data_IF_687032971987
#
_entry.id   IF_687032971987
#
_cell.length_a   1.000
_cell.length_b   1.000
_cell.length_c   1.000
_cell.angle_alpha   90.00
_cell.angle_beta   90.00
_cell.angle_gamma   90.00
#
_symmetry.space_group_name_H-M   'P 1'
#
loop_
_entity.id
_entity.type
_entity.pdbx_description
1 polymer ?
#
# COMPACT_ATOMS: atom_id res chain seq x y z
N UNK A 1 -0.58 -58.85 13.97
CA UNK A 1 -0.20 -57.61 14.16
C UNK A 1 1.07 -57.02 13.84
N UNK A 2 1.13 -56.14 12.42
CA UNK A 2 2.76 -55.42 11.63
C UNK A 2 2.74 -54.71 13.04
N UNK A 3 4.02 -54.79 14.01
CA UNK A 3 4.89 -53.75 14.50
C UNK A 3 4.87 -52.35 13.54
N UNK A 4 3.82 -51.25 14.30
CA UNK A 4 4.20 -49.56 13.03
C UNK A 4 5.51 -49.04 13.52
N UNK A 5 6.24 -49.10 12.70
CA UNK A 5 7.60 -48.12 12.87
C UNK A 5 7.26 -46.47 13.14
N UNK A 6 7.13 -46.65 14.68
CA UNK A 6 7.32 -44.92 14.89
C UNK A 6 8.41 -43.92 14.10
N UNK A 7 8.18 -42.86 13.64
CA UNK A 7 9.09 -41.77 13.24
C UNK A 7 9.82 -40.93 14.61
N UNK A 8 10.90 -41.44 14.53
CA UNK A 8 12.09 -40.41 15.53
C UNK A 8 11.85 -39.31 15.53
N UNK A 9 11.98 -38.26 16.99
CA UNK A 9 12.28 -36.93 16.77
C UNK A 9 13.17 -36.55 15.19
N UNK A 10 14.58 -37.18 15.37
CA UNK A 10 15.42 -36.04 13.94
C UNK A 10 14.47 -36.61 12.51
N UNK A 11 14.08 -37.99 12.48
CA UNK A 11 13.10 -37.94 11.16
C UNK A 11 11.68 -37.23 10.73
N UNK A 12 11.17 -36.82 12.42
CA UNK A 12 9.95 -35.64 12.31
C UNK A 12 10.55 -34.13 12.07
N UNK A 13 11.93 -34.10 12.69
CA UNK A 13 12.45 -32.81 11.59
C UNK A 13 12.36 -32.66 10.44
N UNK A 14 13.42 -33.75 9.77
CA UNK A 14 13.40 -33.86 8.76
C UNK A 14 11.95 -33.39 7.35
N UNK A 15 11.05 -34.20 8.55
CA UNK A 15 9.79 -33.85 7.80
C UNK A 15 8.89 -32.74 7.74
N UNK A 16 9.77 -31.74 9.11
CA UNK A 16 8.98 -30.22 9.34
C UNK A 16 9.66 -29.68 8.01
N UNK A 17 10.81 -30.01 7.96
CA UNK A 17 12.14 -29.32 7.27
C UNK A 17 11.68 -29.15 5.24
N UNK A 18 11.40 -30.35 5.22
CA UNK A 18 10.56 -30.58 3.78
C UNK A 18 9.25 -29.61 3.40
N UNK A 19 8.26 -29.74 4.72
CA UNK A 19 7.15 -28.70 4.85
C UNK A 19 7.39 -27.67 4.39
N UNK A 20 8.44 -27.19 4.51
CA UNK A 20 9.24 -25.79 4.50
C UNK A 20 8.78 -25.10 2.99
N UNK A 21 9.28 -26.07 2.14
CA UNK A 21 8.85 -26.07 0.52
C UNK A 21 7.73 -26.20 0.26
N UNK A 22 7.30 -25.31 -0.54
CA UNK A 22 5.83 -25.03 -1.03
C UNK A 22 5.78 -26.04 -1.68
N UNK A 23 6.38 -26.10 -2.81
CA UNK A 23 5.86 -26.83 -3.99
C UNK A 23 6.23 -28.52 -3.90
N UNK A 24 7.26 -28.88 -2.90
CA UNK A 24 8.02 -30.09 -2.77
C UNK A 24 6.66 -30.77 -1.31
N UNK A 25 6.55 -29.71 -0.52
CA UNK A 25 5.70 -30.25 0.73
C UNK A 25 3.80 -30.68 -0.19
N UNK A 26 3.24 -29.97 -0.91
CA UNK A 26 2.50 -30.34 -1.62
C UNK A 26 2.30 -32.08 -2.03
N UNK A 27 3.33 -32.30 -2.97
CA UNK A 27 3.60 -33.23 -3.70
C UNK A 27 4.16 -34.87 -2.33
N UNK A 28 4.71 -34.12 -1.31
CA UNK A 28 5.00 -35.26 -0.22
C UNK A 28 4.11 -35.86 0.17
N UNK A 29 2.97 -34.92 0.72
CA UNK A 29 1.82 -34.81 1.73
C UNK A 29 0.92 -35.99 0.64
N UNK A 30 0.70 -35.38 -0.36
CA UNK A 30 -0.14 -36.46 -1.41
C UNK A 30 0.34 -38.09 -1.51
N UNK A 31 1.48 -38.11 -1.71
CA UNK A 31 2.19 -39.54 -1.83
C UNK A 31 2.36 -40.19 -0.33
N UNK A 32 2.09 -39.38 0.64
CA UNK A 32 2.05 -39.91 2.41
C UNK A 32 0.58 -40.44 2.42
N UNK A 33 -0.21 -39.28 1.80
CA UNK A 33 -1.71 -39.78 2.12
C UNK A 33 -2.52 -40.86 1.11
N UNK A 34 -1.77 -41.04 0.31
CA UNK A 34 -2.28 -42.15 -0.60
C UNK A 34 -1.57 -43.23 -0.46
N UNK A 35 -0.43 -43.39 0.30
CA UNK A 35 0.44 -44.68 0.32
C UNK A 35 -0.26 -45.49 1.43
N UNK A 36 -0.49 -46.65 0.69
CA UNK A 36 -0.93 -48.01 1.61
C UNK A 36 0.11 -48.68 2.67
N UNK A 37 0.68 -48.12 3.12
CA UNK A 37 2.19 -49.31 3.24
C UNK A 37 2.89 -48.39 4.27
N UNK A 38 2.50 -47.05 4.43
CA UNK A 38 3.44 -45.86 5.57
C UNK A 38 2.45 -46.14 6.90
N UNK A 39 3.47 -45.68 7.87
CA UNK A 39 2.99 -45.30 8.98
C UNK A 39 2.00 -44.60 9.21
N UNK A 40 0.67 -44.74 10.08
CA UNK A 40 -0.67 -44.74 10.16
C UNK A 40 -0.42 -43.06 10.80
N UNK A 41 0.35 -42.50 11.49
CA UNK A 41 0.49 -41.24 12.28
C UNK A 41 0.55 -40.64 10.79
N UNK A 42 1.51 -40.95 10.06
CA UNK A 42 1.93 -39.96 9.25
C UNK A 42 1.03 -39.61 7.95
N UNK A 43 0.29 -40.75 7.89
CA UNK A 43 -0.54 -40.56 7.06
C UNK A 43 -2.27 -39.82 7.27
N UNK A 44 -2.27 -40.20 8.41
CA UNK A 44 -3.45 -39.70 9.14
C UNK A 44 -3.13 -37.85 9.34
N UNK A 45 -1.76 -37.35 9.48
CA UNK A 45 -1.16 -36.05 9.50
C UNK A 45 -1.26 -35.96 7.81
N UNK A 46 -1.16 -36.16 6.88
CA UNK A 46 -1.01 -35.78 5.53
C UNK A 46 -1.85 -35.69 5.08
N UNK A 47 -3.36 -36.63 5.44
CA UNK A 47 -4.36 -36.65 5.26
C UNK A 47 -5.22 -35.06 5.90
N UNK A 48 -5.06 -35.09 7.25
CA UNK A 48 -5.16 -33.74 8.02
C UNK A 48 -4.73 -32.44 7.29
N UNK A 49 -3.28 -32.51 6.94
CA UNK A 49 -3.38 -30.88 6.40
C UNK A 49 -3.76 -30.73 5.09
N UNK A 50 -4.21 -32.12 4.13
CA UNK A 50 -4.79 -31.82 2.68
C UNK A 50 -5.96 -31.06 3.34
N UNK A 51 -6.99 -32.05 3.81
CA UNK A 51 -8.16 -31.29 4.20
C UNK A 51 -8.28 -29.71 4.71
N UNK A 52 -6.97 -29.39 5.66
CA UNK A 52 -7.09 -27.76 6.31
C UNK A 52 -6.64 -27.25 4.95
N UNK A 53 -6.04 -26.99 4.17
CA UNK A 53 -5.34 -26.30 2.79
C UNK A 53 -6.79 -26.41 2.17
N UNK A 54 -7.39 -27.58 1.89
CA UNK A 54 -8.98 -27.42 1.47
C UNK A 54 -10.03 -26.23 1.86
N UNK A 55 -9.87 -26.22 3.08
CA UNK A 55 -10.84 -25.66 4.07
C UNK A 55 -10.47 -24.02 4.25
N UNK A 56 -8.98 -23.79 3.68
CA UNK A 56 -8.26 -22.30 3.85
C UNK A 56 -8.70 -22.47 2.48
N UNK A 57 -8.89 -22.70 1.65
CA UNK A 57 -8.60 -22.19 0.29
C UNK A 57 -10.31 -21.81 -0.11
N UNK A 58 -11.24 -22.82 0.73
CA UNK A 58 -12.47 -22.64 0.74
C UNK A 58 -12.66 -21.27 1.41
N UNK A 59 -11.97 -21.07 2.90
CA UNK A 59 -12.71 -19.78 3.75
C UNK A 59 -12.08 -18.52 2.92
N UNK A 60 -10.82 -18.30 2.19
CA UNK A 60 -10.33 -17.55 1.33
C UNK A 60 -11.39 -17.44 0.07
N UNK A 61 -11.51 -18.03 -0.10
CA UNK A 61 -12.51 -17.80 -1.82
C UNK A 61 -13.83 -17.03 -1.39
N UNK A 62 -14.63 -17.84 -0.16
CA UNK A 62 -15.62 -17.31 0.59
C UNK A 62 -15.15 -15.48 1.18
N UNK A 63 -14.26 -15.51 1.85
CA UNK A 63 -14.02 -13.72 2.07
C UNK A 63 -13.83 -13.11 1.08
N UNK A 64 -13.38 -13.51 -0.24
CA UNK A 64 -12.80 -12.67 -1.49
C UNK A 64 -14.13 -12.45 -1.83
N UNK A 65 -15.23 -13.82 -2.04
CA UNK A 65 -16.30 -13.10 -2.58
C UNK A 65 -17.44 -12.14 -1.78
N UNK A 66 -17.50 -12.52 -0.44
CA UNK A 66 -18.53 -11.97 0.32
C UNK A 66 -18.17 -10.35 1.28
N UNK A 67 -16.57 -10.17 1.04
CA UNK A 67 -16.37 -8.72 1.37
C UNK A 67 -16.39 -7.74 0.38
N UNK A 68 -16.83 -8.33 -0.81
CA UNK A 68 -16.87 -7.23 -2.38
C UNK A 68 -15.79 -7.64 -3.27
N UNK A 69 -15.61 -9.31 -3.58
CA UNK A 69 -14.78 -9.89 -4.53
C UNK A 69 -14.77 -8.85 -5.89
N UNK A 70 -13.88 -7.60 -5.74
CA UNK A 70 -13.53 -6.99 -7.01
C UNK A 70 -12.30 -7.87 -7.23
N UNK A 71 -12.27 -8.91 -7.94
CA UNK A 71 -11.85 -9.36 -9.00
C UNK A 71 -11.88 -8.51 -10.34
N UNK A 72 -11.81 -7.31 -10.11
CA UNK A 72 -11.73 -5.63 -11.06
C UNK A 72 -10.35 -5.52 -11.49
N UNK A 73 -8.89 -6.24 -11.27
CA UNK A 73 -7.87 -6.18 -11.22
C UNK A 73 -7.21 -7.53 -12.19
N UNK A 74 -7.38 -8.42 -12.53
CA UNK A 74 -6.63 -9.07 -13.21
C UNK A 74 -7.45 -8.77 -15.04
N UNK A 75 -6.78 -7.62 -15.59
CA UNK A 75 -7.19 -7.71 -17.04
C UNK A 75 -8.06 -6.60 -17.36
N UNK A 76 -7.51 -5.37 -16.82
CA UNK A 76 -7.71 -3.76 -18.00
C UNK A 76 -6.38 -2.93 -17.76
N UNK A 77 -5.44 -3.26 -19.20
CA UNK A 77 -5.15 -2.40 -19.03
C UNK A 77 -3.59 -2.95 -18.72
N UNK A 78 -2.76 -3.85 -19.24
CA UNK A 78 -1.40 -3.57 -19.72
C UNK A 78 -1.23 -2.52 -20.87
N UNK A 79 -0.36 -1.17 -20.23
CA UNK A 79 0.07 -0.34 -21.49
C UNK A 79 1.46 -1.02 -22.34
N UNK A 80 1.07 -2.44 -23.56
CA UNK A 80 1.90 -2.71 -24.19
C UNK A 80 3.04 -1.43 -24.74
N UNK A 81 4.00 -1.36 -24.50
CA UNK A 81 5.09 -1.01 -25.18
C UNK A 81 4.80 0.61 -25.53
N UNK A 82 5.60 1.56 -24.60
CA UNK A 82 5.25 2.66 -24.85
C UNK A 82 6.66 3.11 -24.21
N UNK A 83 7.56 3.61 -25.18
CA UNK A 83 9.06 4.35 -25.43
C UNK A 83 8.58 5.46 -24.85
N UNK A 84 7.84 5.56 -23.40
CA UNK A 84 8.44 6.86 -23.09
C UNK A 84 9.31 7.38 -21.86
N UNK A 85 10.05 8.49 -22.71
CA UNK A 85 9.96 9.76 -21.96
C UNK A 85 10.11 10.34 -21.05
N UNK A 86 11.20 11.19 -20.28
CA UNK A 86 11.81 11.67 -19.60
C UNK A 86 10.82 12.12 -18.53
N UNK A 87 10.35 11.55 -17.53
CA UNK A 87 9.68 12.75 -16.56
C UNK A 87 9.37 14.40 -16.79
N UNK A 88 8.03 14.16 -17.21
CA UNK A 88 7.53 15.42 -17.02
C UNK A 88 7.27 16.26 -15.70
N UNK A 89 8.21 17.00 -15.43
CA UNK A 89 7.97 17.72 -14.45
C UNK A 89 6.63 18.77 -15.07
N UNK A 90 5.48 18.34 -13.89
CA UNK A 90 4.02 19.46 -14.08
C UNK A 90 4.36 20.28 -13.16
N UNK A 91 4.72 21.37 -13.53
CA UNK A 91 4.22 22.92 -12.65
C UNK A 91 3.05 22.63 -12.49
N UNK A 92 2.57 22.67 -11.55
CA UNK A 92 0.75 22.69 -11.48
C UNK A 92 0.84 24.63 -10.70
N UNK A 93 -0.17 25.28 -11.53
CA UNK A 93 -0.32 26.76 -11.23
C UNK A 93 -1.36 26.71 -10.26
N UNK A 94 -1.04 27.21 -9.06
CA UNK A 94 -1.72 27.38 -7.87
C UNK A 94 -2.13 28.90 -7.52
N UNK A 95 -3.50 29.45 -7.15
CA UNK A 95 -3.63 30.61 -6.57
C UNK A 95 -3.66 30.51 -4.97
N UNK A 96 -2.90 31.38 -3.79
CA UNK A 96 -3.28 31.47 -2.93
C UNK A 96 -4.15 32.34 -2.39
N UNK A 97 -5.55 31.83 -1.76
CA UNK A 97 -6.22 32.86 -1.52
C UNK A 97 -5.59 34.03 0.04
N UNK A 98 -5.77 35.66 -0.24
CA UNK A 98 -4.82 36.25 0.48
C UNK A 98 -5.37 36.54 1.57
N UNK A 99 -5.42 35.45 2.95
CA UNK A 99 -5.50 36.36 4.17
C UNK A 99 -4.54 35.64 4.98
N UNK A 100 -3.56 34.75 4.72
CA UNK A 100 -2.40 34.18 5.65
C UNK A 100 -1.58 35.06 4.90
N UNK A 101 -0.52 35.58 5.84
CA UNK A 101 1.21 35.75 5.64
C UNK A 101 1.75 34.87 5.24
N UNK A 102 1.81 33.32 4.77
CA UNK A 102 1.91 32.42 4.69
C UNK A 102 1.48 32.21 2.62
N UNK A 103 2.83 32.16 2.05
CA UNK A 103 2.92 31.83 0.66
C UNK A 103 3.36 30.39 0.48
N UNK A 104 2.38 29.26 -0.25
CA UNK A 104 2.53 27.87 -0.83
C UNK A 104 3.49 28.72 -2.14
N UNK A 105 4.16 27.26 -2.74
CA UNK A 105 4.89 27.67 -4.20
C UNK A 105 5.38 25.85 -4.45
N UNK A 106 5.72 25.98 -5.47
CA UNK A 106 6.44 24.83 -6.14
C UNK A 106 5.72 23.14 -5.67
N UNK A 107 4.72 23.18 -5.37
CA UNK A 107 3.88 21.86 -5.47
C UNK A 107 3.73 20.98 -6.24
N UNK A 108 4.39 20.05 -5.75
CA UNK A 108 4.79 18.64 -7.42
C UNK A 108 3.77 17.71 -5.93
N UNK A 109 3.62 16.44 -6.92
CA UNK A 109 3.28 15.69 -6.09
C UNK A 109 3.80 13.82 -6.98
N UNK A 110 3.71 12.94 -6.38
CA UNK A 110 4.26 11.52 -6.77
C UNK A 110 3.37 10.48 -6.54
N UNK A 111 2.79 9.82 -7.36
CA UNK A 111 2.24 8.60 -6.92
C UNK A 111 3.32 7.10 -6.62
N UNK A 112 3.29 6.49 -5.83
CA UNK A 112 4.32 5.38 -5.61
C UNK A 112 2.93 4.11 -4.94
N UNK A 113 3.30 3.15 -5.69
CA UNK A 113 2.58 1.65 -4.78
C UNK A 113 0.96 2.43 -3.80
N UNK A 114 0.16 2.76 -4.89
CA UNK A 114 -1.22 3.58 -4.17
C UNK A 114 -0.89 4.51 -2.92
N UNK A 115 0.04 5.33 -2.68
CA UNK A 115 0.03 6.48 -2.09
C UNK A 115 0.75 7.74 -2.89
N UNK A 116 0.13 8.60 -2.47
CA UNK A 116 0.45 9.71 -3.23
C UNK A 116 1.38 10.98 -2.28
N UNK A 117 2.68 11.10 -2.75
CA UNK A 117 3.29 12.12 -1.73
C UNK A 117 3.57 13.54 -2.49
N UNK A 118 3.13 14.36 -1.64
CA UNK A 118 2.43 16.03 -1.96
C UNK A 118 3.90 16.50 -1.40
N UNK A 119 4.96 17.25 -2.35
CA UNK A 119 5.97 18.02 -1.44
C UNK A 119 5.57 19.73 -2.11
N UNK A 120 6.08 20.32 -1.58
CA UNK A 120 6.25 22.22 -1.57
C UNK A 120 6.87 22.85 -0.75
N UNK A 121 6.85 23.93 -1.11
CA UNK A 121 7.55 25.04 -0.27
C UNK A 121 6.52 26.01 0.33
N UNK A 122 6.82 26.44 1.20
CA UNK A 122 5.81 27.45 2.22
C UNK A 122 6.86 28.58 2.68
N UNK A 123 6.40 29.98 2.61
CA UNK A 123 6.89 31.10 3.22
C UNK A 123 6.90 31.77 3.82
N UNK A 124 7.05 32.08 4.78
CA UNK A 124 6.74 33.54 5.99
C UNK A 124 7.05 34.64 5.39
N UNK A 125 6.21 35.26 4.97
CA UNK A 125 6.19 36.58 5.01
C UNK A 125 5.22 37.66 5.87
N UNK A 126 5.33 37.51 7.39
CA UNK A 126 4.84 37.78 8.53
C UNK A 126 6.24 38.49 8.98
N UNK A 127 6.44 38.99 10.28
CA UNK A 127 7.31 39.30 11.26
C UNK A 127 7.04 38.58 12.38
N UNK A 128 6.53 37.94 12.71
CA UNK A 128 6.30 37.08 14.03
C UNK A 128 6.65 35.50 13.47
N UNK A 129 7.96 34.56 14.11
CA UNK A 129 7.73 32.80 13.74
C UNK A 129 6.38 32.38 13.79
N UNK A 130 6.17 31.69 13.20
CA UNK A 130 4.76 30.42 12.79
C UNK A 130 4.87 29.51 12.97
N UNK A 131 3.70 28.57 13.46
CA UNK A 131 3.36 27.14 13.52
C UNK A 131 2.12 27.34 13.15
N UNK A 132 1.80 26.01 11.91
CA UNK A 132 0.59 25.77 11.57
C UNK A 132 0.31 24.90 11.10
N UNK A 133 -1.27 24.03 10.83
CA UNK A 133 -1.82 22.90 9.71
C UNK A 133 -2.21 23.58 8.57
N UNK A 134 -1.66 23.19 7.50
CA UNK A 134 -1.85 23.26 5.90
C UNK A 134 -2.65 22.43 5.33
N UNK A 135 -4.15 22.65 4.83
CA UNK A 135 -4.88 22.18 3.67
C UNK A 135 -4.10 22.32 2.18
N UNK A 136 -4.09 20.82 1.80
CA UNK A 136 -3.92 21.41 0.11
C UNK A 136 -4.82 20.63 -0.50
N UNK A 137 -5.70 21.19 -1.32
CA UNK A 137 -7.05 20.43 -1.91
C UNK A 137 -6.27 20.53 -3.00
N UNK A 138 -6.92 19.34 -3.95
CA UNK A 138 -6.19 19.17 -5.81
C UNK A 138 -7.57 19.10 -6.29
N UNK A 139 -7.72 19.56 -7.41
CA UNK A 139 -8.63 19.80 -8.30
C UNK A 139 -8.87 19.24 -9.72
N UNK A 140 -9.41 18.81 -9.99
CA UNK A 140 -9.40 18.26 -11.97
C UNK A 140 -10.18 19.38 -12.36
N UNK A 141 -10.32 19.20 -13.90
CA UNK A 141 -10.41 20.31 -14.70
C UNK A 141 -11.58 20.86 -14.71
N UNK A 142 -13.09 20.41 -14.22
CA UNK A 142 -14.66 20.36 -13.89
C UNK A 142 -14.20 21.18 -12.55
N UNK A 143 -13.11 21.34 -11.59
CA UNK A 143 -13.10 21.70 -10.58
C UNK A 143 -13.58 21.44 -9.59
N UNK A 144 -13.97 19.60 -9.71
CA UNK A 144 -14.34 18.96 -8.83
C UNK A 144 -13.42 18.57 -8.05
N UNK A 145 -13.09 17.85 -6.51
CA UNK A 145 -11.74 17.74 -5.44
C UNK A 145 -11.43 16.44 -5.63
N UNK A 146 -10.47 15.74 -6.53
CA UNK A 146 -9.81 14.91 -6.62
C UNK A 146 -8.68 14.17 -5.12
N UNK A 147 -8.70 15.04 -4.29
CA UNK A 147 -7.95 14.70 -3.49
C UNK A 147 -7.64 15.86 -2.47
N UNK A 148 -6.92 15.32 -0.88
CA UNK A 148 -6.46 16.14 -0.44
C UNK A 148 -5.67 15.79 0.46
N UNK A 149 -4.02 16.74 0.95
CA UNK A 149 -3.00 16.55 1.85
C UNK A 149 -3.30 17.55 2.85
N UNK A 150 -2.60 17.01 3.96
CA UNK A 150 -2.40 17.67 5.35
C UNK A 150 -0.84 17.59 5.68
N UNK A 151 -0.36 18.91 5.90
CA UNK A 151 0.40 19.45 6.66
C UNK A 151 0.37 19.93 7.25
N UNK A 152 1.94 19.79 8.58
CA UNK A 152 2.22 20.23 9.43
C UNK A 152 3.32 21.19 9.19
N UNK A 153 3.37 21.92 9.85
CA UNK A 153 4.79 23.19 9.54
C UNK A 153 5.11 23.98 10.96
N UNK A 154 6.48 23.63 11.64
CA UNK A 154 6.66 24.23 12.55
C UNK A 154 8.13 24.96 12.91
N UNK A 155 7.58 26.15 13.30
CA UNK A 155 8.46 27.32 13.59
C UNK A 155 8.95 27.37 12.49
N UNK A 156 8.58 28.31 11.47
CA UNK A 156 9.04 29.23 10.24
C UNK A 156 9.15 30.47 10.60
N UNK A 157 10.26 30.98 10.80
CA UNK A 157 10.49 32.20 10.68
C UNK A 157 9.93 33.56 10.14
N UNK A 158 10.03 35.00 10.22
CA UNK A 158 10.16 35.81 9.45
C UNK A 158 11.39 36.17 8.26
N UNK A 159 10.43 35.53 6.89
CA UNK A 159 10.92 35.64 5.56
C UNK A 159 11.18 34.08 5.66
N UNK A 160 11.24 33.39 6.10
CA UNK A 160 11.87 31.61 6.40
C UNK A 160 11.11 31.44 5.14
N UNK A 161 11.87 30.43 3.92
CA UNK A 161 11.06 29.61 3.43
C UNK A 161 11.52 28.02 3.68
N UNK A 162 10.37 27.20 3.93
CA UNK A 162 10.69 25.18 4.40
C UNK A 162 9.97 24.94 3.63
N UNK A 163 10.33 23.65 3.12
CA UNK A 163 9.66 22.75 2.79
C UNK A 163 8.64 22.05 3.03
N UNK A 164 7.36 21.39 2.97
CA UNK A 164 6.47 21.01 3.67
C UNK A 164 6.59 19.41 2.62
N UNK A 165 6.16 17.88 3.17
CA UNK A 165 5.87 16.91 2.80
C UNK A 165 4.55 16.55 3.65
N UNK A 166 3.53 15.93 2.45
CA UNK A 166 2.02 15.04 2.97
C UNK A 166 1.98 14.05 2.13
N UNK A 167 1.38 12.97 2.75
CA UNK A 167 0.77 11.94 1.74
C UNK A 167 -0.48 11.76 1.39
N UNK A 168 -1.14 11.37 0.49
CA UNK A 168 -2.32 10.95 0.25
C UNK A 168 -2.79 9.74 -0.41
N UNK A 169 -3.99 8.95 0.28
CA UNK A 169 -4.15 7.63 -0.77
C UNK A 169 -4.82 7.72 -2.04
N UNK A 170 -5.26 9.07 -2.35
CA UNK A 170 -6.14 9.60 -3.73
C UNK A 170 -5.73 9.51 -4.74
N UNK A 171 -6.08 9.55 -5.75
CA UNK A 171 -5.61 9.50 -7.49
C UNK A 171 -5.57 11.06 -8.05
N UNK A 172 -3.87 11.57 -8.18
CA UNK A 172 -4.24 12.80 -8.68
C UNK A 172 -3.74 12.92 -9.89
N UNK A 173 -3.36 11.97 -10.73
CA UNK A 173 -3.14 11.81 -11.87
C UNK A 173 -4.01 13.21 -12.44
N UNK A 174 -4.97 13.21 -12.89
CA UNK A 174 -6.25 14.11 -13.09
C UNK A 174 -5.89 15.22 -12.67
N UNK A 175 -5.33 15.45 -11.31
CA UNK A 175 -5.31 17.46 -11.14
C UNK A 175 -5.04 18.22 -11.35
N UNK A 176 -5.53 19.15 -11.99
CA UNK A 176 -5.21 20.36 -12.87
C UNK A 176 -4.50 21.87 -12.02
N UNK A 177 -5.19 21.48 -10.94
CA UNK A 177 -4.38 22.79 -10.28
C UNK A 177 -4.98 22.36 -8.46
N UNK A 178 -4.29 23.36 -7.39
CA UNK A 178 -4.38 22.89 -6.35
C UNK A 178 -4.55 24.77 -5.78
N UNK A 179 -5.38 24.17 -4.67
CA UNK A 179 -5.40 25.23 -3.21
C UNK A 179 -5.16 24.58 -1.91
N UNK A 180 -4.09 25.82 -1.68
CA UNK A 180 -3.81 25.87 -0.39
C UNK A 180 -3.83 26.67 0.58
N UNK A 181 -5.05 26.28 2.17
CA UNK A 181 -4.98 27.02 2.77
C UNK A 181 -4.52 26.72 4.14
N UNK A 182 -3.88 27.78 5.14
CA UNK A 182 -4.00 27.53 6.26
C UNK A 182 -4.88 27.37 7.15
N UNK A 183 -4.82 26.21 7.73
CA UNK A 183 -6.18 25.42 8.53
C UNK A 183 -6.24 26.37 9.99
N UNK A 184 -5.15 25.74 10.55
CA UNK A 184 -4.77 26.96 11.87
C UNK A 184 -3.35 27.03 12.54
N UNK A 185 -3.38 28.44 12.80
CA UNK A 185 -1.90 28.62 13.30
C UNK A 185 -1.81 28.52 14.70
N UNK A 186 -0.86 27.92 14.99
CA UNK A 186 -0.18 28.02 16.78
C UNK A 186 0.83 28.97 16.74
N UNK A 187 0.45 29.71 17.68
CA UNK A 187 1.52 30.44 18.56
C UNK A 187 2.15 30.21 19.37
#
# INVERSE_FOLDING_TARGET
MFAQRNLTVNQWILVIIILCIPLINLVFLLVWALSSTENESVRNFSRAVIKLHLILIGVTVAVFIGLGGSLAWIGSNEPTGGTGSMNSFLSLSGGSETESHIQFGNIVHRANMGITTISGETTNTDDQDHSYSAIITFYDSNKQIVGTGMAIIDNIGPGQTKTFETITTDNLENATSYKADVDSIIY
#
